data_IF_899424599072
#
_entry.id   IF_899424599072
#
_cell.length_a   1.000
_cell.length_b   1.000
_cell.length_c   1.000
_cell.angle_alpha   90.00
_cell.angle_beta   90.00
_cell.angle_gamma   90.00
#
_symmetry.space_group_name_H-M   'P 1'
#
loop_
_entity.id
_entity.type
_entity.pdbx_description
1 polymer ?
#
# COMPACT_ATOMS: atom_id res chain seq x y z
N UNK A 1 -22.54 -32.59 -19.82
CA UNK A 1 -22.02 -30.99 -18.91
C UNK A 1 -20.62 -31.58 -18.91
N UNK A 2 -19.81 -30.90 -19.37
CA UNK A 2 -18.20 -31.11 -18.91
C UNK A 2 -18.29 -30.92 -17.51
N UNK A 3 -17.93 -31.46 -16.74
CA UNK A 3 -17.40 -31.18 -15.16
C UNK A 3 -16.05 -30.56 -15.19
N UNK A 4 -16.33 -28.48 -15.32
CA UNK A 4 -15.22 -27.91 -14.94
C UNK A 4 -14.14 -28.23 -13.82
N UNK A 5 -12.66 -28.46 -14.54
CA UNK A 5 -11.88 -29.02 -12.85
C UNK A 5 -12.04 -28.10 -11.90
N UNK A 6 -11.69 -27.90 -10.55
CA UNK A 6 -11.58 -26.81 -9.85
C UNK A 6 -10.43 -26.09 -9.80
N UNK A 7 -9.25 -26.70 -11.19
CA UNK A 7 -7.97 -25.67 -11.15
C UNK A 7 -8.41 -25.21 -12.64
N UNK A 8 -9.37 -25.46 -13.76
CA UNK A 8 -9.67 -24.45 -14.55
C UNK A 8 -10.52 -23.28 -13.84
N UNK A 9 -11.65 -23.93 -13.22
CA UNK A 9 -12.07 -22.79 -12.58
C UNK A 9 -11.22 -21.56 -11.34
N UNK A 10 -10.56 -22.05 -10.80
CA UNK A 10 -9.32 -21.40 -10.16
C UNK A 10 -8.46 -20.01 -11.01
N UNK A 11 -8.10 -21.29 -12.44
CA UNK A 11 -7.32 -20.51 -13.55
C UNK A 11 -8.11 -19.15 -13.94
N UNK A 12 -9.59 -19.44 -14.37
CA UNK A 12 -10.39 -18.45 -15.21
C UNK A 12 -10.77 -17.46 -14.02
N UNK A 13 -10.74 -17.30 -12.60
CA UNK A 13 -11.00 -16.92 -11.82
C UNK A 13 -9.24 -15.78 -11.39
N UNK A 14 -8.79 -16.32 -12.44
CA UNK A 14 -7.13 -15.89 -11.45
C UNK A 14 -6.90 -14.88 -13.00
N UNK A 15 -7.59 -15.32 -14.30
CA UNK A 15 -7.23 -14.69 -15.82
C UNK A 15 -8.63 -13.48 -15.70
N UNK A 16 -9.49 -13.33 -14.59
CA UNK A 16 -9.97 -12.62 -14.91
C UNK A 16 -10.65 -12.04 -13.28
N UNK A 17 -9.35 -11.39 -12.97
CA UNK A 17 -9.09 -10.70 -11.60
C UNK A 17 -9.67 -9.54 -11.40
N UNK A 18 -9.94 -8.92 -10.24
CA UNK A 18 -10.17 -7.59 -10.10
C UNK A 18 -8.70 -6.60 -10.33
N UNK A 19 -9.24 -5.38 -10.91
CA UNK A 19 -8.25 -4.45 -11.10
C UNK A 19 -8.62 -3.11 -10.55
N UNK A 20 -7.60 -2.82 -9.47
CA UNK A 20 -7.82 -1.69 -8.65
C UNK A 20 -7.75 -0.58 -9.14
N UNK A 21 -8.92 0.18 -8.63
CA UNK A 21 -9.70 1.22 -9.80
C UNK A 21 -8.99 2.96 -8.40
N UNK A 22 -7.71 3.47 -8.22
CA UNK A 22 -7.42 4.32 -7.69
C UNK A 22 -7.57 5.38 -7.79
N UNK A 23 -8.31 5.29 -9.14
CA UNK A 23 -8.98 7.13 -9.47
C UNK A 23 -10.78 6.90 -8.81
N UNK A 24 -11.33 5.75 -8.66
CA UNK A 24 -12.58 5.98 -8.24
C UNK A 24 -13.17 5.34 -6.70
N UNK A 25 -11.42 5.06 -6.13
CA UNK A 25 -11.57 4.48 -4.70
C UNK A 25 -10.51 5.68 -4.04
N UNK A 26 -11.01 5.82 -2.52
CA UNK A 26 -10.44 6.46 -1.88
C UNK A 26 -8.87 6.23 -1.47
N UNK A 27 -9.09 5.05 -0.93
CA UNK A 27 -7.52 4.19 -0.45
C UNK A 27 -7.25 3.18 -1.73
N UNK A 28 -6.53 2.99 -2.34
CA UNK A 28 -5.90 2.03 -3.19
C UNK A 28 -6.89 1.82 -4.64
N UNK A 29 -7.64 2.02 -4.49
CA UNK A 29 -8.80 1.44 -5.51
C UNK A 29 -9.09 -0.35 -5.14
N UNK A 30 -8.76 -0.67 -4.01
CA UNK A 30 -9.43 -2.07 -4.18
C UNK A 30 -10.95 -2.53 -3.73
N UNK A 31 -11.40 -2.13 -3.12
CA UNK A 31 -12.51 -1.93 -2.59
C UNK A 31 -13.55 -1.66 -3.79
N UNK A 32 -12.97 -0.31 -4.69
CA UNK A 32 -13.60 0.31 -5.55
C UNK A 32 -13.47 -0.77 -6.63
N UNK A 33 -12.44 -1.81 -7.14
CA UNK A 33 -11.92 -2.57 -7.66
C UNK A 33 -12.95 -4.03 -8.23
N UNK A 34 -13.34 -4.63 -6.87
CA UNK A 34 -14.00 -5.72 -6.27
C UNK A 34 -14.87 -5.80 -6.80
N UNK A 35 -15.98 -4.33 -6.50
CA UNK A 35 -16.98 -3.74 -6.36
C UNK A 35 -17.70 -3.33 -8.14
N UNK A 36 -16.64 -3.32 -8.88
CA UNK A 36 -17.05 -2.98 -10.09
C UNK A 36 -16.68 -4.19 -10.79
N UNK A 37 -16.44 -5.01 -10.29
CA UNK A 37 -16.24 -6.27 -11.75
C UNK A 37 -17.42 -7.21 -10.72
N UNK A 38 -17.94 -7.56 -9.56
CA UNK A 38 -18.68 -8.12 -9.18
C UNK A 38 -20.43 -7.28 -9.40
N UNK A 39 -20.28 -6.38 -9.48
CA UNK A 39 -21.82 -5.35 -10.04
C UNK A 39 -21.66 -4.86 -8.22
N UNK A 40 -21.28 -4.95 -7.63
CA UNK A 40 -21.64 -4.97 -6.30
C UNK A 40 -21.10 -3.48 -5.56
N UNK A 41 -22.24 -2.23 -4.77
CA UNK A 41 -21.25 -1.32 -4.08
C UNK A 41 -20.21 -1.73 -3.48
N UNK A 42 -19.02 -1.00 -3.94
CA UNK A 42 -17.83 -0.50 -2.88
C UNK A 42 -18.09 -0.01 -1.88
N UNK A 43 -19.01 0.15 -1.38
CA UNK A 43 -19.58 0.65 0.51
C UNK A 43 -19.44 -0.70 1.07
N UNK A 44 -20.24 -1.68 0.66
CA UNK A 44 -20.13 -2.90 0.93
C UNK A 44 -19.35 -3.72 1.55
N UNK A 45 -18.41 -3.78 0.41
CA UNK A 45 -16.79 -4.16 0.51
C UNK A 45 -15.83 -4.11 1.34
N UNK A 46 -16.08 -2.52 1.36
CA UNK A 46 -15.74 -1.89 2.93
C UNK A 46 -15.81 -2.22 4.04
N UNK A 47 -16.88 -2.29 3.96
CA UNK A 47 -18.18 -2.56 5.30
C UNK A 47 -17.35 -3.95 5.95
N UNK A 48 -17.52 -4.70 4.91
CA UNK A 48 -16.60 -6.36 4.71
C UNK A 48 -15.80 -6.29 5.34
N UNK A 49 -14.12 -5.61 4.71
CA UNK A 49 -13.31 -5.84 5.42
C UNK A 49 -12.91 -5.15 6.56
N UNK A 50 -13.94 -3.86 7.00
CA UNK A 50 -13.78 -3.44 8.68
C UNK A 50 -14.33 -4.28 9.43
N UNK A 51 -15.49 -4.91 9.01
CA UNK A 51 -16.01 -6.21 9.88
C UNK A 51 -15.44 -7.01 10.05
N UNK A 52 -14.56 -8.09 8.83
CA UNK A 52 -13.23 -8.70 9.21
C UNK A 52 -12.26 -8.11 9.64
N UNK A 53 -11.80 -6.52 9.82
CA UNK A 53 -10.56 -6.47 10.66
C UNK A 53 -10.81 -6.48 12.28
N UNK A 54 -12.52 -6.56 12.62
CA UNK A 54 -12.82 -6.63 13.95
C UNK A 54 -12.91 -7.67 14.55
N UNK A 55 -13.24 -9.00 13.45
CA UNK A 55 -13.62 -10.55 14.09
C UNK A 55 -12.11 -11.26 13.70
N UNK A 56 -11.03 -10.55 13.99
CA UNK A 56 -9.78 -11.74 14.24
C UNK A 56 -8.43 -11.05 12.89
N UNK A 57 -8.94 -9.54 12.64
CA UNK A 57 -7.56 -8.93 12.03
C UNK A 57 -7.48 -8.60 10.56
N UNK A 58 -8.11 -9.81 10.23
CA UNK A 58 -8.18 -10.63 8.16
C UNK A 58 -8.57 -9.41 7.12
N UNK A 59 -8.85 -8.91 7.52
CA UNK A 59 -9.70 -8.00 6.77
C UNK A 59 -8.25 -6.73 6.41
N UNK A 60 -7.48 -6.47 6.95
CA UNK A 60 -6.51 -5.40 6.87
C UNK A 60 -5.44 -6.41 5.64
N UNK A 61 -5.15 -7.08 6.40
CA UNK A 61 -3.91 -8.29 5.67
C UNK A 61 -4.35 -8.76 4.27
N UNK A 62 -6.20 -8.63 4.34
CA UNK A 62 -6.69 -9.06 2.72
C UNK A 62 -6.62 -8.09 2.08
N UNK A 63 -6.73 -7.08 2.31
CA UNK A 63 -6.46 -5.42 1.87
C UNK A 63 -5.23 -4.89 1.27
N UNK A 64 -4.24 -5.35 2.29
CA UNK A 64 -2.78 -5.20 1.74
C UNK A 64 -2.26 -6.14 0.59
N UNK A 65 -3.05 -7.56 0.83
CA UNK A 65 -2.54 -8.64 -0.18
C UNK A 65 -3.12 -8.24 -1.70
N UNK A 66 -4.60 -7.90 -1.52
CA UNK A 66 -5.31 -7.54 -2.84
C UNK A 66 -4.35 -5.98 -3.30
N UNK A 67 -4.13 -4.86 -2.56
CA UNK A 67 -3.07 -4.12 -3.03
C UNK A 67 -1.92 -4.33 -3.93
N UNK A 68 -1.66 -5.26 -3.43
CA UNK A 68 -0.17 -5.89 -4.16
C UNK A 68 -0.16 -6.96 -5.24
N UNK A 69 -1.58 -7.65 -4.92
CA UNK A 69 -1.91 -8.95 -5.93
C UNK A 69 -2.53 -7.97 -7.54
N UNK A 70 -3.60 -7.25 -7.26
CA UNK A 70 -4.41 -6.59 -7.98
C UNK A 70 -3.63 -6.05 -8.54
N UNK A 71 -4.04 -5.65 -10.20
CA UNK A 71 -3.06 -5.11 -11.20
C UNK A 71 -3.50 -3.82 -11.48
N UNK A 72 -3.25 -2.58 -11.28
CA UNK A 72 -3.96 -1.14 -11.90
C UNK A 72 -4.99 -1.67 -13.07
N UNK A 73 -6.18 -0.51 -13.34
CA UNK A 73 -6.39 -0.58 -14.50
C UNK A 73 -5.65 0.47 -15.33
N UNK A 74 -5.03 -0.63 -16.80
CA UNK A 74 -4.07 0.04 -17.49
C UNK A 74 -2.83 -0.72 -17.47
N UNK A 75 -2.40 -1.40 -16.04
CA UNK A 75 -0.83 -1.61 -15.90
C UNK A 75 -1.28 -3.25 -16.53
N UNK A 76 0.02 -3.68 -17.09
CA UNK A 76 -0.19 -5.42 -17.13
C UNK A 76 0.49 -6.25 -16.33
N UNK A 77 0.95 -5.92 -15.29
CA UNK A 77 1.94 -6.02 -13.99
C UNK A 77 0.97 -5.69 -12.72
N UNK A 78 1.15 -6.95 -11.46
CA UNK A 78 0.51 -6.30 -10.09
C UNK A 78 2.06 -5.84 -9.49
N UNK A 79 1.82 -5.01 -8.88
CA UNK A 79 3.27 -3.88 -7.83
C UNK A 79 4.11 -4.85 -7.51
N UNK A 80 4.07 -6.35 -7.16
CA UNK A 80 4.92 -7.29 -6.77
C UNK A 80 5.31 -8.06 -8.09
N UNK A 81 4.56 -8.17 -8.94
CA UNK A 81 5.15 -9.16 -10.14
C UNK A 81 6.32 -8.10 -11.25
N UNK A 82 6.18 -6.85 -11.33
CA UNK A 82 6.69 -5.85 -12.09
C UNK A 82 8.48 -6.03 -10.59
N UNK A 83 8.14 -6.03 -9.44
CA UNK A 83 9.51 -6.53 -8.66
C UNK A 83 10.30 -7.26 -9.46
N UNK A 84 9.40 -8.67 -9.76
CA UNK A 84 9.92 -9.92 -10.39
C UNK A 84 10.17 -9.97 -11.63
N UNK A 85 10.51 -8.64 -12.32
CA UNK A 85 10.32 -8.50 -13.72
C UNK A 85 9.86 -8.86 -14.87
N UNK A 86 8.30 -9.28 -14.10
CA UNK A 86 7.06 -9.88 -14.81
C UNK A 86 6.12 -8.87 -15.17
N UNK A 87 6.70 -8.12 -16.66
CA UNK A 87 5.53 -6.42 -16.91
C UNK A 87 5.98 -5.04 -16.63
N UNK A 88 5.21 -4.54 -16.87
CA UNK A 88 5.89 -2.63 -16.12
C UNK A 88 4.05 -2.83 -15.47
N UNK A 89 4.19 -1.64 -14.45
CA UNK A 89 3.31 -1.53 -13.28
C UNK A 89 3.62 0.20 -13.24
N UNK A 90 2.84 0.68 -13.24
CA UNK A 90 3.05 2.28 -13.15
C UNK A 90 3.24 2.86 -11.59
N UNK A 91 3.35 1.76 -10.89
CA UNK A 91 3.62 1.74 -9.23
C UNK A 91 4.65 2.42 -8.77
N UNK A 92 5.47 2.72 -7.88
CA UNK A 92 7.09 3.25 -7.58
C UNK A 92 7.23 1.98 -6.62
N UNK A 93 8.31 1.55 -7.14
CA UNK A 93 8.71 0.13 -6.18
C UNK A 93 8.99 0.73 -5.04
N UNK A 94 9.08 1.87 -4.37
CA UNK A 94 9.28 2.42 -2.77
C UNK A 94 7.80 2.09 -2.33
N UNK A 95 6.62 2.32 -2.91
CA UNK A 95 5.76 1.87 -2.58
C UNK A 95 5.00 0.26 -2.54
N UNK A 96 5.39 0.01 -3.85
CA UNK A 96 5.10 -1.74 -3.46
C UNK A 96 6.02 -2.12 -2.22
N UNK A 97 7.12 -2.03 -2.07
CA UNK A 97 7.78 -2.05 -0.98
C UNK A 97 7.60 -2.00 0.71
N UNK A 98 7.06 -0.52 0.18
CA UNK A 98 6.36 -0.01 1.71
C UNK A 98 5.06 -1.26 2.30
N UNK A 99 4.42 -1.09 1.01
CA UNK A 99 3.42 -2.16 1.46
C UNK A 99 3.65 -3.34 1.58
N UNK A 100 4.35 -3.87 0.83
CA UNK A 100 4.73 -5.47 0.99
C UNK A 100 5.09 -5.62 2.93
N UNK A 101 5.82 -4.56 2.80
CA UNK A 101 6.77 -4.81 4.81
C UNK A 101 5.62 -4.61 5.69
N UNK A 102 4.46 -3.89 4.97
CA UNK A 102 3.18 -3.30 5.92
C UNK A 102 2.35 -4.95 5.72
N UNK A 103 2.04 -5.70 4.91
CA UNK A 103 1.66 -6.82 4.98
C UNK A 103 2.49 -7.96 5.77
N UNK A 104 3.71 -7.90 5.66
CA UNK A 104 4.11 -9.22 6.63
C UNK A 104 4.04 -8.40 8.16
N UNK A 105 3.91 -7.33 8.80
CA UNK A 105 4.31 -6.71 9.77
C UNK A 105 2.50 -6.75 10.27
N UNK A 106 1.54 -6.63 9.33
CA UNK A 106 0.11 -7.29 9.52
C UNK A 106 -0.22 -8.46 9.81
N UNK A 107 0.58 -9.27 9.43
CA UNK A 107 0.71 -10.81 9.19
C UNK A 107 1.01 -11.61 10.35
N UNK A 108 2.06 -11.14 11.05
CA UNK A 108 2.72 -11.04 12.15
C UNK A 108 2.16 -10.74 13.43
N UNK A 109 1.50 -9.93 13.25
CA UNK A 109 0.45 -9.16 14.53
C UNK A 109 -0.86 -9.36 14.49
N UNK A 110 -1.86 -9.27 13.30
CA UNK A 110 -2.56 -9.18 13.11
C UNK A 110 -3.59 -10.45 11.99
N UNK A 111 -2.91 -11.09 12.02
CA UNK A 111 -2.68 -12.11 10.71
C UNK A 111 -3.86 -13.27 11.28
N UNK A 112 -4.69 -14.16 10.54
CA UNK A 112 -5.53 -15.01 10.88
C UNK A 112 -4.99 -16.15 12.12
N UNK A 113 -3.69 -16.24 12.23
CA UNK A 113 -3.05 -17.35 13.03
C UNK A 113 -2.58 -16.67 13.88
N UNK A 114 -2.53 -14.92 14.23
CA UNK A 114 -2.19 -14.24 15.40
C UNK A 114 -2.39 -15.04 16.94
N UNK A 115 -1.64 -14.23 17.28
CA UNK A 115 -1.92 -14.69 19.29
C UNK A 115 -3.18 -13.93 19.71
N UNK A 116 -4.38 -14.17 20.25
CA UNK A 116 -5.21 -13.43 20.73
C UNK A 116 -6.51 -13.70 20.65
N UNK A 117 -6.99 -13.87 19.68
CA UNK A 117 -8.24 -14.80 19.47
C UNK A 117 -8.97 -15.79 18.33
N UNK A 118 -8.82 -17.30 19.30
CA UNK A 118 -9.42 -18.41 19.36
C UNK A 118 -9.30 -19.04 17.96
N UNK A 119 -8.88 -18.51 16.86
CA UNK A 119 -9.29 -19.33 15.32
C UNK A 119 -10.12 -18.50 14.59
N UNK A 120 -10.63 -17.27 15.18
CA UNK A 120 -11.98 -16.44 14.31
C UNK A 120 -11.42 -16.06 13.19
N UNK A 121 -10.09 -15.47 13.42
CA UNK A 121 -9.22 -15.05 12.11
C UNK A 121 -9.30 -15.96 10.50
N UNK A 122 -8.91 -17.21 10.68
CA UNK A 122 -9.36 -18.05 10.16
C UNK A 122 -10.95 -18.10 9.55
N UNK A 123 -11.50 -18.21 10.31
CA UNK A 123 -12.90 -18.42 9.80
C UNK A 123 -13.66 -16.94 9.13
N UNK A 124 -13.09 -16.21 9.60
CA UNK A 124 -13.50 -14.21 9.04
C UNK A 124 -12.69 -14.60 7.60
N UNK A 125 -11.70 -15.40 7.46
CA UNK A 125 -10.69 -15.57 6.03
C UNK A 125 -11.22 -16.23 5.54
N UNK A 126 -12.28 -17.79 5.62
CA UNK A 126 -12.65 -18.42 4.86
C UNK A 126 -14.29 -17.81 4.87
N UNK A 127 -14.78 -17.07 5.28
CA UNK A 127 -15.93 -16.31 5.04
C UNK A 127 -15.29 -15.41 3.74
N UNK A 128 -14.93 -14.59 3.97
CA UNK A 128 -13.94 -13.83 2.72
C UNK A 128 -14.03 -14.42 1.70
N UNK A 129 -13.02 -15.13 1.90
CA UNK A 129 -12.55 -16.19 0.56
C UNK A 129 -13.96 -17.17 -0.37
N UNK A 130 -14.71 -17.42 0.55
CA UNK A 130 -16.22 -18.30 0.23
C UNK A 130 -17.31 -16.73 -0.54
N UNK A 131 -17.01 -15.73 -0.08
CA UNK A 131 -18.00 -14.60 -0.55
C UNK A 131 -17.54 -14.00 -1.65
N UNK A 132 -16.08 -14.16 -2.06
CA UNK A 132 -15.65 -13.60 -3.09
C UNK A 132 -16.06 -15.03 -4.48
N UNK A 133 -15.84 -16.25 -3.63
CA UNK A 133 -15.92 -17.26 -4.61
C UNK A 133 -17.81 -17.30 -4.93
N UNK A 134 -18.65 -17.08 -4.48
CA UNK A 134 -19.90 -16.80 -4.53
C UNK A 134 -20.15 -15.74 -5.24
N UNK A 135 -19.77 -14.57 -4.97
CA UNK A 135 -19.67 -13.44 -6.45
C UNK A 135 -19.41 -14.25 -7.53
N UNK A 136 -18.16 -14.47 -7.76
CA UNK A 136 -17.86 -14.72 -8.77
C UNK A 136 -18.44 -16.23 -9.19
N UNK A 137 -19.83 -16.63 -8.79
CA UNK A 137 -20.50 -17.59 -9.77
C UNK A 137 -21.58 -17.19 -9.68
N UNK A 138 -21.88 -16.09 -8.88
CA UNK A 138 -22.91 -14.76 -9.86
C UNK A 138 -22.46 -14.11 -10.61
N UNK A 139 -21.79 -13.61 -11.04
CA UNK A 139 -20.51 -12.79 -11.81
C UNK A 139 -19.65 -13.28 -12.64
N UNK A 140 -20.01 -14.65 -12.85
CA UNK A 140 -18.56 -15.26 -14.01
C UNK A 140 -17.94 -14.83 -15.15
N UNK A 141 -18.48 -13.68 -16.28
CA UNK A 141 -18.42 -12.95 -16.70
C UNK A 141 -17.56 -11.40 -16.24
N UNK A 142 -16.96 -10.84 -16.67
CA UNK A 142 -16.87 -9.71 -16.64
C UNK A 142 -17.42 -8.93 -17.02
N UNK A 143 -17.77 -7.85 -16.39
CA UNK A 143 -18.89 -6.81 -17.24
C UNK A 143 -18.48 -6.24 -18.78
N UNK A 144 -18.66 -6.06 -19.87
CA UNK A 144 -19.11 -5.78 -21.43
C UNK A 144 -17.17 -4.50 -21.18
N UNK A 145 -17.62 -4.00 -20.74
CA UNK A 145 -16.54 -2.72 -20.52
C UNK A 145 -15.13 -2.99 -20.11
N UNK A 146 -15.05 -3.86 -19.31
CA UNK A 146 -13.35 -4.69 -19.13
C UNK A 146 -13.30 -5.50 -19.87
N UNK A 147 -14.16 -6.40 -20.51
CA UNK A 147 -14.05 -7.25 -21.59
C UNK A 147 -13.30 -6.30 -22.91
N UNK A 148 -13.88 -5.66 -23.57
CA UNK A 148 -13.74 -4.20 -23.93
C UNK A 148 -11.83 -3.88 -24.30
N UNK A 149 -11.73 -3.06 -22.89
CA UNK A 149 -10.27 -2.92 -22.65
C UNK A 149 -9.33 -4.29 -22.81
N UNK A 150 -9.55 -5.40 -22.40
CA UNK A 150 -9.07 -6.46 -23.00
C UNK A 150 -8.86 -6.83 -24.18
N UNK A 151 -10.17 -7.15 -24.88
CA UNK A 151 -9.91 -7.00 -26.49
C UNK A 151 -9.25 -5.70 -27.26
N UNK A 152 -9.92 -4.91 -27.16
CA UNK A 152 -8.98 -3.97 -27.75
C UNK A 152 -7.54 -3.66 -27.29
N UNK A 153 -6.52 -4.26 -26.06
CA UNK A 153 -5.79 -4.61 -25.77
C UNK A 153 -5.19 -5.77 -26.77
N UNK A 154 -5.58 -7.17 -26.79
CA UNK A 154 -4.85 -7.97 -27.51
C UNK A 154 -5.28 -7.70 -29.04
N UNK A 155 -5.85 -6.49 -29.43
CA UNK A 155 -6.03 -6.20 -30.91
C UNK A 155 -5.52 -5.16 -31.17
N UNK A 156 -4.70 -4.26 -30.09
CA UNK A 156 -3.62 -3.00 -30.11
C UNK A 156 -2.99 -3.74 -29.47
N UNK A 157 -2.27 -5.07 -29.32
CA UNK A 157 -1.13 -5.25 -28.72
C UNK A 157 -0.48 -5.10 -30.46
N UNK A 158 0.81 -4.51 -30.52
CA UNK A 158 2.13 -3.78 -31.39
C UNK A 158 2.38 -5.14 -32.13
N UNK A 159 1.42 -6.13 -33.10
CA UNK A 159 2.18 -6.88 -33.92
C UNK A 159 3.73 -6.17 -34.34
N UNK A 160 4.60 -7.06 -34.53
CA UNK A 160 5.82 -6.43 -35.43
C UNK A 160 4.62 -6.58 -36.70
N UNK A 161 4.81 -5.57 -37.40
CA UNK A 161 4.39 -5.65 -38.48
C UNK A 161 5.12 -6.84 -40.09
N UNK A 162 4.13 -7.88 -40.05
CA UNK A 162 4.42 -8.99 -40.73
C UNK A 162 3.88 -10.17 -39.99
N UNK A 163 2.73 -10.36 -39.51
CA UNK A 163 2.50 -11.51 -38.53
C UNK A 163 0.58 -11.58 -39.28
N UNK A 164 0.48 -11.74 -40.33
CA UNK A 164 -0.25 -12.70 -40.47
C UNK A 164 -0.16 -13.81 -41.20
N UNK A 165 -0.74 -15.41 -40.46
CA UNK A 165 -0.78 -16.33 -41.50
C UNK A 165 -1.76 -16.30 -42.82
N UNK A 166 -0.89 -16.23 -44.00
CA UNK A 166 -1.70 -15.86 -45.22
C UNK A 166 -0.61 -16.17 -46.15
N UNK A 167 -0.02 -17.38 -46.35
CA UNK A 167 0.47 -17.85 -47.81
C UNK A 167 1.22 -16.23 -48.23
N UNK A 168 2.27 -16.14 -48.06
CA UNK A 168 3.73 -15.22 -48.75
C UNK A 168 4.46 -15.61 -48.79
N UNK A 169 4.57 -16.74 -49.05
CA UNK A 169 5.78 -17.84 -49.90
C UNK A 169 6.32 -17.24 -51.43
N UNK A 170 5.29 -16.72 -52.01
CA UNK A 170 5.33 -16.62 -53.32
C UNK A 170 6.01 -15.23 -53.70
N UNK A 171 6.13 -13.74 -52.91
CA UNK A 171 6.86 -13.06 -53.73
C UNK A 171 8.33 -12.63 -52.87
N UNK A 172 8.93 -12.98 -53.30
CA UNK A 172 10.78 -13.16 -53.11
C UNK A 172 11.24 -11.72 -52.48
N UNK A 173 12.21 -11.70 -52.06
CA UNK A 173 12.62 -10.51 -51.52
C UNK A 173 13.49 -10.18 -52.79
N UNK A 174 12.90 -8.44 -53.20
CA UNK A 174 13.54 -7.73 -53.83
C UNK A 174 13.74 -5.90 -52.94
N UNK A 175 14.32 -5.93 -52.63
CA UNK A 175 14.96 -4.90 -52.63
C UNK A 175 14.44 -3.57 -51.80
N UNK A 176 14.25 -3.58 -49.98
CA UNK A 176 14.12 -2.33 -49.20
C UNK A 176 15.15 -2.46 -48.80
N UNK A 177 15.79 -1.34 -49.70
CA UNK A 177 16.98 -0.59 -48.99
C UNK A 177 16.31 0.79 -47.94
N UNK A 178 16.24 1.07 -46.60
CA UNK A 178 15.93 1.76 -45.42
C UNK A 178 16.53 3.35 -46.52
N UNK A 179 15.75 4.37 -46.10
CA UNK A 179 16.68 5.72 -46.30
C UNK A 179 16.89 6.03 -45.32
N UNK A 180 18.52 6.61 -45.53
CA UNK A 180 19.75 7.07 -44.45
C UNK A 180 19.05 8.53 -44.33
N UNK A 181 18.26 8.20 -43.26
CA UNK A 181 18.40 10.17 -42.46
C UNK A 181 19.72 10.38 -41.89
N UNK A 182 20.05 11.67 -42.84
CA UNK A 182 21.17 12.04 -41.93
C UNK A 182 20.72 13.00 -40.86
N UNK A 183 21.29 12.75 -39.53
CA UNK A 183 20.60 13.34 -38.50
C UNK A 183 21.60 15.13 -38.60
N UNK A 184 21.08 15.94 -39.40
CA UNK A 184 21.56 17.10 -39.16
C UNK A 184 21.73 17.46 -37.92
N UNK A 185 23.04 17.58 -37.03
CA UNK A 185 23.71 17.79 -35.32
C UNK A 185 23.02 19.40 -35.26
N UNK A 186 22.87 19.99 -35.06
CA UNK A 186 22.25 21.01 -33.99
C UNK A 186 23.37 21.89 -34.31
N UNK A 187 24.10 23.02 -34.81
CA UNK A 187 24.70 23.75 -34.46
C UNK A 187 24.63 24.56 -33.45
N UNK A 188 25.66 25.20 -32.52
CA UNK A 188 24.80 25.80 -31.17
C UNK A 188 24.85 27.89 -31.89
N UNK A 189 24.13 27.44 -33.04
CA UNK A 189 23.48 29.23 -33.95
C UNK A 189 22.32 29.23 -34.21
N UNK A 190 21.98 27.91 -34.50
CA UNK A 190 20.20 27.46 -35.26
C UNK A 190 19.10 27.49 -34.06
N UNK A 191 18.90 28.68 -33.44
CA UNK A 191 17.30 28.80 -32.35
C UNK A 191 15.83 28.54 -33.41
N UNK A 192 15.75 28.47 -33.08
CA UNK A 192 13.90 27.93 -33.62
C UNK A 192 13.12 29.32 -33.44
N UNK A 193 12.51 29.78 -34.98
CA UNK A 193 11.50 31.32 -34.38
C UNK A 193 10.47 31.20 -34.02
N UNK A 194 10.51 32.33 -32.83
CA UNK A 194 9.82 32.40 -31.92
C UNK A 194 8.41 32.74 -32.35
N UNK A 195 7.69 32.96 -33.50
CA UNK A 195 6.81 33.13 -33.63
C UNK A 195 6.71 32.48 -35.24
N UNK A 196 5.09 31.85 -35.10
CA UNK A 196 4.90 31.19 -36.54
C UNK A 196 3.85 32.13 -37.45
N UNK A 197 4.22 33.27 -38.38
CA UNK A 197 3.20 33.68 -39.39
C UNK A 197 2.57 33.01 -40.53
N UNK A 198 1.68 32.72 -40.68
CA UNK A 198 1.11 31.66 -41.14
C UNK A 198 1.37 32.40 -42.52
N UNK A 199 1.86 32.03 -44.32
CA UNK A 199 1.61 32.20 -45.19
C UNK A 199 -0.22 32.38 -45.79
N UNK A 200 -0.49 33.90 -46.05
CA UNK A 200 -1.22 34.41 -46.54
C UNK A 200 -1.17 33.98 -47.95
N UNK A 201 -1.94 32.86 -48.10
CA UNK A 201 -2.60 32.58 -49.85
C UNK A 201 -2.90 34.15 -50.56
N UNK A 202 -2.21 35.06 -51.46
CA UNK A 202 -2.54 35.59 -52.62
C UNK A 202 -3.20 34.81 -53.08
N UNK A 203 -5.20 34.97 -52.83
CA UNK A 203 -5.98 34.46 -53.55
C UNK A 203 -6.25 35.79 -54.75
N UNK A 204 -5.04 35.05 -56.33
CA UNK A 204 -5.35 35.69 -57.48
C UNK A 204 -7.21 36.10 -57.44
N UNK A 205 -7.65 37.27 -57.18
CA UNK A 205 -8.79 37.67 -58.19
C UNK A 205 -9.38 37.16 -59.32
N UNK A 206 -9.54 36.11 -59.68
CA UNK A 206 -9.90 36.12 -60.64
C UNK A 206 -11.39 34.98 -60.87
N UNK A 207 -12.74 35.39 -61.13
CA UNK A 207 -13.59 34.44 -61.45
C UNK A 207 -14.67 35.37 -60.29
N UNK A 208 -15.78 36.00 -60.74
CA UNK A 208 -17.57 36.04 -60.42
C UNK A 208 -18.02 35.54 -59.70
N UNK A 209 -18.11 35.27 -58.35
CA UNK A 209 -18.96 34.90 -57.02
C UNK A 209 -20.52 35.58 -57.95
N UNK A 210 -21.51 34.85 -57.66
CA UNK A 210 -22.88 35.21 -57.56
C UNK A 210 -22.98 35.90 -55.90
N UNK A 211 -23.64 37.57 -56.07
CA UNK A 211 -23.80 37.74 -54.82
C UNK A 211 -25.07 37.14 -54.52
N UNK A 212 -25.39 36.53 -53.29
CA UNK A 212 -26.67 35.57 -53.05
C UNK A 212 -27.29 37.55 -52.22
N UNK A 213 -28.40 38.00 -52.65
CA UNK A 213 -29.29 38.74 -52.11
C UNK A 213 -29.76 38.45 -51.00
N UNK A 214 -29.45 39.03 -49.99
CA UNK A 214 -30.69 38.44 -48.76
C UNK A 214 -31.50 39.70 -48.33
N UNK A 215 -31.92 40.53 -49.05
CA UNK A 215 -32.40 40.74 -48.73
C UNK A 215 -34.43 40.36 -49.06
N UNK A 216 -34.93 40.13 -47.96
CA UNK A 216 -36.33 39.25 -48.56
C UNK A 216 -37.30 40.33 -48.17
N UNK A 217 -37.89 40.96 -49.29
CA UNK A 217 -39.12 41.67 -49.28
C UNK A 217 -39.70 41.63 -51.28
N UNK A 218 -40.34 41.16 -51.31
CA UNK A 218 -41.88 41.36 -51.88
C UNK A 218 -42.43 39.87 -52.47
N UNK A 219 -43.78 40.12 -51.77
CA UNK A 219 -45.15 39.31 -52.60
C UNK A 219 -45.47 39.46 -54.27
N UNK A 220 -45.09 38.86 -54.83
CA UNK A 220 -45.53 39.05 -56.30
C UNK A 220 -46.50 37.55 -57.05
N UNK A 221 -47.79 37.78 -56.74
CA UNK A 221 -48.26 36.54 -58.19
C UNK A 221 -47.48 35.34 -58.80
N UNK A 222 -48.56 34.16 -58.70
CA UNK A 222 -48.22 33.09 -59.37
C UNK A 222 -48.12 33.21 -60.90
N UNK A 223 -47.28 32.20 -61.06
CA UNK A 223 -47.42 31.34 -62.61
C UNK A 223 -46.76 29.96 -62.27
N UNK A 224 -47.81 29.13 -62.78
CA UNK A 224 -46.95 27.48 -62.49
C UNK A 224 -46.46 26.99 -63.50
N UNK A 225 -44.79 26.82 -63.19
CA UNK A 225 -43.90 26.47 -64.67
C UNK A 225 -44.36 24.56 -64.04
N UNK A 226 -44.63 23.53 -65.27
CA UNK A 226 -44.15 22.46 -65.08
C UNK A 226 -43.03 21.71 -64.64
N UNK A 227 -42.83 21.21 -63.65
CA UNK A 227 -41.79 20.19 -63.04
C UNK A 227 -41.60 19.09 -64.46
N UNK A 228 -41.28 18.76 -65.03
CA UNK A 228 -40.58 17.59 -65.67
C UNK A 228 -39.42 16.96 -64.81
N UNK A 229 -39.38 15.70 -64.01
CA UNK A 229 -39.14 15.15 -63.19
C UNK A 229 -37.47 14.79 -64.18
N UNK A 230 -36.03 15.95 -63.90
CA UNK A 230 -34.64 14.87 -64.67
C UNK A 230 -34.47 13.74 -63.98
N UNK A 231 -34.02 12.77 -64.81
CA UNK A 231 -33.31 12.10 -64.38
C UNK A 231 -32.12 12.56 -63.79
N UNK A 232 -32.01 11.72 -62.39
CA UNK A 232 -30.31 12.19 -61.69
C UNK A 232 -29.03 11.42 -62.77
N UNK A 233 -28.37 12.77 -63.13
CA UNK A 233 -27.18 12.25 -64.29
C UNK A 233 -26.45 11.63 -63.26
N UNK A 234 -25.63 10.73 -63.93
CA UNK A 234 -24.62 10.09 -63.41
C UNK A 234 -23.66 10.50 -63.23
N UNK A 235 -22.89 11.24 -62.33
CA UNK A 235 -21.69 12.13 -62.39
C UNK A 235 -20.73 10.85 -62.42
N UNK A 236 -20.06 11.22 -63.85
CA UNK A 236 -19.09 10.30 -64.52
C UNK A 236 -17.58 10.83 -64.15
N UNK A 237 -17.14 10.48 -63.32
CA UNK A 237 -15.57 10.81 -63.07
C UNK A 237 -14.58 11.69 -63.58
N UNK A 238 -14.00 12.55 -63.19
CA UNK A 238 -13.02 13.25 -64.31
C UNK A 238 -11.82 12.55 -65.02
N UNK A 239 -11.41 12.74 -65.87
CA UNK A 239 -10.73 12.07 -66.66
C UNK A 239 -9.33 11.65 -66.21
N UNK A 240 -8.47 12.42 -65.33
CA UNK A 240 -7.64 12.46 -65.00
C UNK A 240 -7.17 11.95 -63.49
N UNK A 241 -8.50 11.05 -63.20
CA UNK A 241 -8.29 9.52 -62.19
C UNK A 241 -8.19 8.31 -63.35
N UNK A 242 -6.87 7.65 -63.04
CA UNK A 242 -6.83 6.49 -63.89
C UNK A 242 -7.00 5.05 -63.65
N UNK A 243 -7.38 5.30 -62.23
CA UNK A 243 -8.44 4.42 -60.88
C UNK A 243 -9.52 4.19 -61.13
N UNK A 244 -10.42 5.22 -62.08
CA UNK A 244 -11.87 5.16 -61.96
C UNK A 244 -12.32 5.21 -60.46
N UNK A 245 -12.17 5.58 -59.03
CA UNK A 245 -12.17 5.40 -58.22
C UNK A 245 -13.73 6.26 -57.93
N UNK A 246 -15.01 6.11 -57.63
CA UNK A 246 -15.80 7.44 -57.49
C UNK A 246 -15.50 8.09 -56.21
N UNK A 247 -15.69 9.40 -56.41
CA UNK A 247 -15.53 10.26 -55.56
C UNK A 247 -15.79 9.78 -53.65
N UNK A 248 -17.07 9.35 -53.75
CA UNK A 248 -17.36 8.84 -52.10
C UNK A 248 -16.92 7.51 -51.96
N UNK A 249 -15.82 6.69 -52.29
CA UNK A 249 -14.43 5.75 -51.83
C UNK A 249 -13.58 6.82 -50.99
N UNK A 250 -13.67 7.68 -51.29
CA UNK A 250 -12.47 8.81 -50.31
C UNK A 250 -13.26 8.96 -49.15
N UNK A 251 -14.42 8.97 -48.68
CA UNK A 251 -14.92 8.86 -47.22
C UNK A 251 -14.37 8.46 -46.72
N UNK A 252 -13.42 8.17 -46.23
CA UNK A 252 -12.43 7.18 -44.88
C UNK A 252 -13.40 7.98 -43.60
N UNK A 253 -14.55 7.02 -43.07
CA UNK A 253 -14.63 7.90 -41.38
C UNK A 253 -13.85 8.76 -41.02
N UNK A 254 -13.56 10.05 -40.75
CA UNK A 254 -13.04 10.57 -40.06
C UNK A 254 -12.58 9.90 -38.64
N UNK A 255 -10.92 9.99 -38.94
CA UNK A 255 -10.39 9.03 -37.80
C UNK A 255 -11.38 9.42 -36.14
N UNK A 256 -11.69 8.45 -35.70
CA UNK A 256 -12.73 9.49 -34.70
C UNK A 256 -11.70 9.95 -34.02
N UNK A 257 -11.94 11.53 -33.87
CA UNK A 257 -10.94 12.46 -33.52
C UNK A 257 -10.39 12.24 -32.16
N UNK A 258 -9.38 11.84 -32.25
CA UNK A 258 -8.50 11.61 -31.13
C UNK A 258 -8.93 12.56 -29.98
N UNK A 259 -10.21 11.85 -29.21
CA UNK A 259 -10.43 12.50 -27.97
C UNK A 259 -8.83 12.42 -27.44
N UNK A 260 -8.32 13.50 -26.45
CA UNK A 260 -7.19 13.78 -25.40
C UNK A 260 -7.42 13.38 -24.49
N UNK A 261 -7.14 12.05 -24.11
CA UNK A 261 -7.73 11.37 -22.97
C UNK A 261 -7.88 12.78 -21.70
N UNK A 262 -9.00 12.57 -21.42
CA UNK A 262 -9.78 13.72 -20.66
C UNK A 262 -8.58 14.68 -19.72
N UNK A 263 -7.70 15.59 -19.79
CA UNK A 263 -6.39 15.39 -18.75
C UNK A 263 -7.16 15.25 -17.50
N UNK A 264 -7.01 14.30 -16.92
CA UNK A 264 -7.34 13.81 -15.31
C UNK A 264 -7.16 14.80 -14.35
N UNK A 265 -7.62 16.23 -14.11
CA UNK A 265 -7.39 16.95 -13.36
C UNK A 265 -6.65 16.73 -11.87
N UNK A 266 -5.40 16.44 -11.67
CA UNK A 266 -4.80 15.77 -10.77
C UNK A 266 -5.12 17.30 -8.96
N UNK A 267 -6.90 16.85 -8.78
CA UNK A 267 -6.97 17.30 -7.19
C UNK A 267 -5.90 17.92 -6.55
N UNK A 268 -5.36 18.97 -6.34
CA UNK A 268 -4.13 19.52 -5.99
C UNK A 268 -4.37 19.34 -4.73
N UNK A 269 -3.95 19.16 -3.50
CA UNK A 269 -3.42 18.73 -2.50
C UNK A 269 -2.93 19.46 -1.61
N UNK A 270 -4.34 19.71 -0.55
CA UNK A 270 -4.45 20.80 -0.08
C UNK A 270 -3.09 20.79 1.42
N UNK A 271 -2.61 22.20 1.04
CA UNK A 271 -1.10 22.31 1.78
C UNK A 271 -1.45 22.67 3.17
N UNK A 272 -2.91 22.57 3.80
CA UNK A 272 -3.11 22.18 5.10
C UNK A 272 -2.85 20.90 5.54
N UNK A 273 -2.89 19.91 5.63
CA UNK A 273 -2.19 18.77 5.78
C UNK A 273 -1.11 18.86 6.12
N UNK A 274 -0.05 19.19 5.07
CA UNK A 274 1.08 19.19 4.81
C UNK A 274 2.09 20.42 6.46
N UNK A 275 1.07 21.37 6.54
CA UNK A 275 1.41 22.58 7.32
C UNK A 275 1.12 22.09 8.90
N UNK A 276 0.28 21.37 9.39
CA UNK A 276 -0.06 20.57 10.57
C UNK A 276 0.61 19.49 10.81
N UNK A 277 1.22 18.48 9.69
CA UNK A 277 2.00 17.50 9.97
C UNK A 277 3.16 18.11 10.57
N UNK A 278 3.74 18.66 9.77
CA UNK A 278 5.00 19.84 10.01
C UNK A 278 5.09 20.39 11.32
N UNK A 279 3.99 21.17 11.53
CA UNK A 279 3.76 21.45 13.08
C UNK A 279 4.04 20.47 14.18
N UNK A 280 3.06 19.22 13.94
CA UNK A 280 2.85 18.34 14.56
C UNK A 280 4.38 17.61 14.78
N UNK A 281 5.70 17.22 14.31
CA UNK A 281 6.95 17.29 14.05
C UNK A 281 7.59 17.86 14.63
N UNK A 282 7.52 19.60 14.41
CA UNK A 282 8.22 20.35 15.36
C UNK A 282 7.91 20.49 16.85
N UNK A 283 6.65 19.97 16.88
CA UNK A 283 6.22 20.48 18.61
C UNK A 283 6.71 19.14 19.10
N UNK A 284 6.46 17.70 18.51
CA UNK A 284 7.16 16.87 19.09
C UNK A 284 8.67 17.12 19.16
N UNK A 285 9.54 17.46 18.36
CA UNK A 285 11.54 17.58 18.37
C UNK A 285 11.18 19.05 19.43
N UNK A 286 10.39 19.26 19.89
CA UNK A 286 10.90 20.62 20.96
C UNK A 286 10.45 20.37 22.35
N UNK A 287 9.61 18.90 22.22
CA UNK A 287 8.77 18.33 23.68
C UNK A 287 10.44 17.62 23.60
N UNK A 288 10.86 16.89 23.08
CA UNK A 288 12.36 16.18 22.74
C UNK A 288 13.33 16.83 23.49
N UNK A 289 13.18 17.99 22.78
CA UNK A 289 14.97 18.38 22.90
C UNK A 289 14.87 19.14 24.01
N UNK A 290 13.78 19.71 24.54
CA UNK A 290 13.71 20.04 25.96
C UNK A 290 13.40 19.27 27.07
N UNK A 291 12.67 17.77 27.24
CA UNK A 291 13.24 16.94 28.05
C UNK A 291 14.59 16.67 28.41
N UNK A 292 15.18 16.22 27.06
CA UNK A 292 16.87 16.03 27.23
C UNK A 292 17.60 17.56 27.60
N UNK A 293 17.26 18.56 27.45
CA UNK A 293 18.25 19.51 27.87
C UNK A 293 17.94 20.09 29.68
N UNK A 294 17.03 19.84 30.12
CA UNK A 294 15.92 19.89 31.66
C UNK A 294 16.28 18.50 32.29
N UNK A 295 16.91 17.23 31.88
CA UNK A 295 17.20 16.03 32.40
C UNK A 295 15.93 15.32 32.97
N UNK A 296 14.41 16.08 32.97
CA UNK A 296 13.42 15.83 33.58
C UNK A 296 12.84 14.54 33.24
N UNK A 297 12.85 13.80 34.09
CA UNK A 297 12.13 12.11 33.71
C UNK A 297 10.59 12.25 33.78
N UNK A 298 10.38 13.32 33.52
CA UNK A 298 8.64 13.98 33.20
C UNK A 298 8.45 13.62 31.68
N UNK A 299 9.13 13.84 31.23
CA UNK A 299 9.09 13.62 29.09
C UNK A 299 9.34 12.37 28.60
N UNK A 300 7.84 11.54 29.01
CA UNK A 300 7.70 10.13 28.60
C UNK A 300 7.75 10.18 27.01
N UNK A 301 7.70 9.02 26.58
CA UNK A 301 7.60 9.38 24.73
C UNK A 301 6.30 9.21 24.20
N UNK A 302 5.39 8.72 25.61
CA UNK A 302 3.08 8.83 25.19
C UNK A 302 3.05 10.22 25.29
N UNK A 303 3.97 11.57 25.95
CA UNK A 303 3.59 12.75 26.16
C UNK A 303 3.96 13.66 25.21
N UNK A 304 5.33 12.96 24.52
CA UNK A 304 5.50 14.09 23.46
C UNK A 304 4.50 13.23 22.03
N UNK A 305 4.10 11.92 21.97
CA UNK A 305 2.71 11.73 21.32
C UNK A 305 1.76 12.52 21.97
N UNK A 306 1.22 12.57 22.38
CA UNK A 306 0.12 13.58 23.21
C UNK A 306 0.01 15.36 23.14
N UNK A 307 1.45 15.58 22.80
CA UNK A 307 1.48 17.02 22.01
C UNK A 307 1.41 17.05 20.56
N UNK A 308 2.34 15.85 19.65
CA UNK A 308 2.43 15.82 18.43
C UNK A 308 0.48 15.95 17.93
N UNK A 309 -0.34 14.90 18.71
CA UNK A 309 -1.51 14.44 18.56
C UNK A 309 -2.70 15.75 19.05
N UNK A 310 -2.10 16.42 19.73
CA UNK A 310 -2.77 18.14 20.34
C UNK A 310 -3.39 18.78 18.92
N UNK A 311 -1.88 18.95 18.28
CA UNK A 311 -1.43 19.56 17.54
C UNK A 311 -2.33 19.30 16.00
N UNK A 312 -2.60 18.30 16.21
CA UNK A 312 -3.50 17.29 15.04
C UNK A 312 -4.72 17.70 14.90
N UNK A 313 -4.63 17.44 15.89
CA UNK A 313 -6.52 17.62 16.92
C UNK A 313 -7.00 19.13 16.65
N UNK A 314 -5.96 19.68 17.00
CA UNK A 314 -6.61 21.95 16.55
C UNK A 314 -6.51 21.65 14.96
N UNK A 315 -5.93 21.26 14.16
CA UNK A 315 -5.69 20.92 12.59
C UNK A 315 -7.14 20.30 12.15
N UNK A 316 -7.37 19.32 13.06
CA UNK A 316 -9.16 18.87 12.82
C UNK A 316 -9.62 19.74 12.72
N UNK A 317 -10.40 20.16 13.82
CA UNK A 317 -11.11 21.37 13.94
C UNK A 317 -11.17 22.39 13.42
N UNK A 318 -10.06 23.16 13.45
CA UNK A 318 -9.87 24.43 12.38
C UNK A 318 -10.10 23.91 10.80
N UNK A 319 -9.86 22.44 10.43
CA UNK A 319 -9.99 21.66 9.35
C UNK A 319 -11.28 21.33 9.02
N UNK A 320 -12.38 21.52 10.03
CA UNK A 320 -13.83 20.99 10.29
C UNK A 320 -14.60 22.19 9.71
N UNK A 321 -14.11 23.44 10.74
CA UNK A 321 -14.86 24.89 10.18
C UNK A 321 -14.36 24.70 8.58
N UNK A 322 -13.38 24.88 8.25
CA UNK A 322 -12.80 24.91 6.51
C UNK A 322 -12.89 24.23 5.70
N UNK A 323 -13.68 23.10 5.92
CA UNK A 323 -14.19 22.06 4.69
C UNK A 323 -12.89 21.34 4.30
N UNK A 324 -12.13 21.59 5.48
CA UNK A 324 -10.84 21.19 4.76
C UNK A 324 -10.11 20.39 5.60
N UNK A 325 -8.92 19.46 4.93
CA UNK A 325 -8.15 18.57 6.33
C UNK A 325 -8.48 17.41 6.49
N UNK A 326 -9.88 16.34 5.86
CA UNK A 326 -9.77 15.16 5.86
C UNK A 326 -8.21 14.07 5.97
N UNK A 327 -7.02 14.52 5.35
CA UNK A 327 -5.91 13.92 4.86
C UNK A 327 -5.13 13.82 6.76
N UNK A 328 -5.47 14.64 7.90
CA UNK A 328 -5.24 14.48 8.83
C UNK A 328 -6.05 13.54 9.54
N UNK A 329 -7.03 12.83 9.28
CA UNK A 329 -7.52 11.75 9.66
C UNK A 329 -7.08 10.72 9.70
N UNK A 330 -6.68 10.28 8.27
CA UNK A 330 -5.61 9.25 8.11
C UNK A 330 -4.14 9.36 8.78
N UNK A 331 -3.54 10.24 9.55
CA UNK A 331 -2.34 10.15 10.50
C UNK A 331 -2.49 10.57 11.46
N UNK A 332 -3.55 10.88 12.27
CA UNK A 332 -4.14 10.90 13.03
C UNK A 332 -4.93 9.88 14.01
N UNK A 333 -5.75 8.90 13.28
CA UNK A 333 -5.98 7.59 13.83
C UNK A 333 -5.14 6.92 14.36
N UNK A 334 -3.81 6.45 13.27
CA UNK A 334 -2.29 5.50 13.91
C UNK A 334 -1.80 6.33 14.97
N UNK A 335 -1.66 7.90 15.21
CA UNK A 335 -1.20 8.68 16.10
C UNK A 335 -1.71 8.25 17.15
N UNK A 336 -3.22 8.40 17.41
CA UNK A 336 -3.87 8.04 18.67
C UNK A 336 -3.98 7.28 19.25
N UNK A 337 -3.48 5.49 18.53
CA UNK A 337 -3.81 4.35 18.43
C UNK A 337 -2.52 4.28 19.07
N UNK A 338 -1.44 4.83 18.43
CA UNK A 338 -0.22 4.41 19.50
C UNK A 338 -0.09 5.66 20.85
N UNK A 339 -0.63 6.83 21.01
CA UNK A 339 -0.50 7.43 22.07
C UNK A 339 -1.25 6.71 23.19
N UNK A 340 -2.62 6.10 23.05
CA UNK A 340 -3.73 5.38 23.88
C UNK A 340 -2.36 4.18 24.45
N UNK A 341 -1.95 3.15 22.89
CA UNK A 341 -1.10 2.04 23.59
C UNK A 341 -0.10 2.28 24.35
N UNK A 342 1.16 3.55 23.87
CA UNK A 342 1.69 3.59 24.89
C UNK A 342 1.84 4.23 26.36
N UNK A 343 0.17 4.88 26.66
CA UNK A 343 0.04 5.23 27.84
C UNK A 343 -0.65 4.35 28.60
N UNK A 344 -0.86 2.98 28.14
CA UNK A 344 -1.21 1.92 28.65
C UNK A 344 -0.01 0.91 29.37
N UNK A 345 1.14 1.19 28.71
CA UNK A 345 2.35 0.08 28.64
C UNK A 345 3.02 0.76 29.47
N UNK A 346 2.76 1.86 29.75
CA UNK A 346 4.03 2.96 30.83
C UNK A 346 5.18 3.28 29.92
N UNK A 347 5.93 4.27 30.95
CA UNK A 347 7.12 4.04 29.99
C UNK A 347 7.80 2.99 29.98
N UNK A 348 8.61 2.70 28.72
CA UNK A 348 9.83 1.69 29.14
C UNK A 348 11.00 2.72 28.97
N UNK A 349 11.57 2.19 30.13
CA UNK A 349 13.28 2.99 30.16
C UNK A 349 13.95 2.32 29.73
N UNK A 350 13.95 2.38 28.54
CA UNK A 350 15.13 2.09 27.36
C UNK A 350 16.81 2.16 28.30
N UNK A 351 17.01 3.22 29.30
CA UNK A 351 18.17 3.62 29.65
C UNK A 351 18.59 2.99 30.55
N UNK A 352 18.00 1.96 31.50
CA UNK A 352 17.97 1.12 32.34
C UNK A 352 18.11 -0.38 31.76
N UNK A 353 17.60 -0.52 30.62
CA UNK A 353 17.64 -1.97 30.25
C UNK A 353 19.14 -2.45 29.78
N UNK A 354 19.67 -3.28 30.04
CA UNK A 354 20.67 -3.72 29.81
C UNK A 354 20.58 -4.52 28.46
N UNK A 355 21.13 -3.62 27.67
CA UNK A 355 21.42 -4.29 25.61
C UNK A 355 23.09 -4.90 25.44
N UNK A 356 22.78 -6.86 25.43
CA UNK A 356 24.09 -7.12 25.08
C UNK A 356 24.38 -8.52 26.39
N UNK A 357 26.13 -8.58 25.84
CA UNK A 357 26.16 -9.67 27.23
C UNK A 357 26.31 -9.36 28.44
N UNK A 358 26.10 -8.97 29.50
CA UNK A 358 26.50 -8.77 30.82
C UNK A 358 26.97 -9.69 31.93
N UNK A 359 28.18 -9.67 32.50
CA UNK A 359 28.48 -10.59 33.74
C UNK A 359 28.48 -9.84 35.02
N UNK A 360 27.66 -9.82 36.16
CA UNK A 360 27.99 -9.40 37.08
C UNK A 360 27.67 -10.28 38.01
N UNK A 361 29.02 -10.09 39.20
CA UNK A 361 29.46 -11.04 40.36
C UNK A 361 29.17 -10.18 41.47
N UNK A 362 28.53 -9.56 42.24
CA UNK A 362 28.06 -8.74 43.70
C UNK A 362 28.42 -9.80 44.71
N UNK A 363 29.49 -9.41 45.40
CA UNK A 363 30.01 -9.71 46.47
C UNK A 363 29.79 -9.61 48.16
N UNK A 364 28.34 -8.54 48.09
CA UNK A 364 28.05 -8.10 49.49
C UNK A 364 26.64 -7.74 49.09
N UNK A 365 25.76 -7.46 50.36
CA UNK A 365 23.96 -7.58 49.81
C UNK A 365 24.07 -6.01 49.31
N UNK A 366 25.10 -5.22 50.05
CA UNK A 366 24.98 -4.11 49.38
C UNK A 366 25.17 -3.55 47.90
N UNK A 367 25.82 -4.79 47.14
CA UNK A 367 26.19 -4.35 45.78
C UNK A 367 25.54 -5.18 44.63
N UNK A 368 24.24 -6.00 45.49
CA UNK A 368 23.61 -6.81 44.45
C UNK A 368 22.00 -5.69 44.62
N UNK A 369 22.08 -5.59 43.13
CA UNK A 369 20.83 -4.60 42.70
C UNK A 369 19.42 -5.05 43.01
N UNK A 370 18.75 -4.04 43.58
CA UNK A 370 16.99 -5.12 43.66
C UNK A 370 16.54 -5.36 42.62
N UNK A 371 16.67 -4.84 41.32
CA UNK A 371 16.17 -5.43 40.33
C UNK A 371 17.50 -5.17 38.63
N UNK A 372 17.15 -6.24 38.34
CA UNK A 372 17.70 -5.99 36.97
C UNK A 372 16.69 -6.56 35.59
N UNK A 373 16.67 -5.27 34.50
CA UNK A 373 15.95 -5.49 33.45
C UNK A 373 16.99 -5.79 32.30
N UNK A 374 16.60 -6.93 31.75
CA UNK A 374 17.49 -7.84 30.24
C UNK A 374 16.41 -7.46 29.44
N UNK A 375 16.49 -6.21 28.58
CA UNK A 375 15.64 -5.67 27.54
C UNK A 375 15.92 -6.80 26.49
N UNK A 376 16.86 -6.80 25.13
CA UNK A 376 18.06 -7.23 24.36
C UNK A 376 19.33 -7.33 24.70
N UNK A 377 19.32 -9.39 25.76
CA UNK A 377 20.61 -9.35 25.29
C UNK A 377 20.95 -10.90 25.92
N UNK A 378 22.21 -10.86 27.30
CA UNK A 378 22.06 -12.17 27.75
C UNK A 378 22.80 -11.48 29.43
N UNK A 379 22.46 -12.18 30.61
CA UNK A 379 22.79 -11.70 31.94
C UNK A 379 22.96 -12.68 32.35
N UNK A 380 24.47 -12.71 32.95
CA UNK A 380 25.00 -13.63 33.89
C UNK A 380 24.87 -13.21 35.40
N UNK A 381 24.52 -13.75 36.43
CA UNK A 381 24.40 -13.24 37.54
C UNK A 381 25.15 -14.54 38.26
N UNK A 382 26.44 -14.19 38.81
CA UNK A 382 27.23 -14.78 39.82
C UNK A 382 27.32 -14.60 40.79
N UNK A 383 26.39 -15.29 41.66
CA UNK A 383 26.05 -15.08 43.47
C UNK A 383 27.00 -16.01 44.64
N UNK A 384 27.88 -16.36 43.58
CA UNK A 384 28.51 -17.64 43.92
C UNK A 384 29.29 -16.99 45.51
N UNK A 385 29.82 -15.67 45.32
CA UNK A 385 30.76 -14.93 46.39
C UNK A 385 30.24 -14.07 47.23
N UNK A 386 28.73 -14.59 47.15
CA UNK A 386 27.62 -13.14 48.16
C UNK A 386 27.31 -13.87 49.51
N UNK A 387 27.90 -12.78 50.48
CA UNK A 387 27.23 -13.32 51.99
C UNK A 387 26.13 -12.22 51.86
N UNK A 388 25.32 -12.92 52.56
CA UNK A 388 23.40 -11.90 52.66
C UNK A 388 23.52 -11.79 54.53
N UNK A 389 23.50 -10.96 55.21
CA UNK A 389 23.38 -10.43 56.67
C UNK A 389 21.79 -10.38 56.67
N UNK A 390 21.17 -10.27 56.03
CA UNK A 390 19.73 -10.09 56.19
C UNK A 390 18.98 -10.57 54.73
N UNK A 391 17.73 -11.11 55.18
CA UNK A 391 16.45 -11.40 53.64
C UNK A 391 16.79 -10.15 52.61
N UNK A 392 16.80 -10.53 51.51
CA UNK A 392 16.79 -9.79 50.35
C UNK A 392 16.22 -10.49 49.42
N UNK A 393 15.22 -9.16 48.63
CA UNK A 393 14.83 -10.03 47.55
C UNK A 393 15.35 -9.05 45.91
N UNK A 394 15.66 -9.65 45.26
CA UNK A 394 15.72 -9.72 43.63
C UNK A 394 15.26 -9.91 42.30
N UNK A 395 14.40 -8.81 41.78
CA UNK A 395 13.59 -8.98 40.60
C UNK A 395 14.42 -9.02 39.35
N UNK A 396 14.18 -10.27 38.44
CA UNK A 396 14.71 -10.38 37.44
C UNK A 396 13.94 -10.07 36.26
N UNK A 397 13.57 -9.06 35.45
CA UNK A 397 12.84 -9.03 34.32
C UNK A 397 13.18 -9.14 32.78
N UNK A 398 13.18 -10.57 31.99
CA UNK A 398 13.80 -10.82 30.84
C UNK A 398 12.43 -10.38 30.14
N UNK A 399 13.06 -9.49 29.06
CA UNK A 399 12.04 -9.28 27.93
C UNK A 399 12.46 -10.30 27.04
N UNK A 400 13.49 -10.01 26.39
CA UNK A 400 13.98 -10.76 25.05
C UNK A 400 15.62 -11.44 25.50
N UNK A 401 15.95 -12.48 25.26
CA UNK A 401 17.28 -12.84 25.51
C UNK A 401 16.95 -14.27 26.81
N UNK A 402 18.61 -14.10 27.64
CA UNK A 402 18.38 -15.20 28.64
C UNK A 402 19.11 -14.39 29.70
N UNK A 403 19.29 -15.15 31.02
CA UNK A 403 19.42 -14.86 32.12
C UNK A 403 19.83 -16.06 32.93
N UNK A 404 21.04 -16.58 33.25
CA UNK A 404 21.28 -17.13 34.39
C UNK A 404 21.87 -16.86 35.34
N UNK A 405 21.24 -17.16 36.64
CA UNK A 405 21.78 -17.18 37.77
C UNK A 405 22.47 -18.41 38.32
N UNK A 406 23.49 -17.98 39.28
CA UNK A 406 24.21 -18.96 39.90
C UNK A 406 24.11 -18.56 41.03
N UNK A 407 24.03 -19.67 42.13
CA UNK A 407 24.11 -19.32 43.15
C UNK A 407 24.76 -20.50 44.01
N UNK A 408 25.57 -20.13 45.53
CA UNK A 408 26.23 -21.11 46.36
C UNK A 408 25.06 -22.22 46.96
N UNK A 409 25.50 -23.21 47.03
CA UNK A 409 24.89 -24.18 47.58
C UNK A 409 24.44 -24.31 49.05
N UNK A 410 25.58 -23.35 49.51
CA UNK A 410 25.19 -23.45 51.02
C UNK A 410 24.27 -22.19 51.34
N UNK A 411 23.77 -21.79 50.61
CA UNK A 411 22.89 -20.66 50.83
C UNK A 411 21.37 -20.85 50.94
N UNK A 412 20.61 -20.33 51.20
CA UNK A 412 19.16 -20.60 51.37
C UNK A 412 18.47 -19.58 50.31
N UNK A 413 17.68 -20.06 49.30
CA UNK A 413 16.74 -19.57 48.43
C UNK A 413 15.51 -19.97 48.06
N UNK A 414 14.56 -18.69 47.93
CA UNK A 414 13.37 -18.86 47.44
C UNK A 414 13.22 -18.72 45.78
N UNK A 415 12.94 -19.28 45.19
CA UNK A 415 12.82 -18.98 43.43
C UNK A 415 11.31 -18.74 42.91
N UNK A 416 10.73 -17.76 42.49
CA UNK A 416 9.80 -17.43 41.93
C UNK A 416 10.11 -17.30 40.26
N UNK A 417 9.78 -17.95 39.55
CA UNK A 417 10.20 -17.74 38.25
C UNK A 417 8.80 -18.12 37.43
N UNK A 418 8.69 -17.07 36.45
CA UNK A 418 7.09 -17.05 35.28
C UNK A 418 7.61 -16.92 34.30
N UNK A 419 7.13 -17.52 33.38
CA UNK A 419 7.73 -17.40 31.92
C UNK A 419 6.38 -17.69 30.86
N UNK A 420 6.01 -16.38 29.83
CA UNK A 420 5.35 -16.20 28.96
C UNK A 420 5.42 -16.88 27.69
N UNK A 421 6.42 -16.60 26.97
CA UNK A 421 6.92 -16.81 25.67
C UNK A 421 8.41 -17.88 25.54
N UNK A 422 8.35 -18.51 26.65
CA UNK A 422 10.17 -18.70 26.98
C UNK A 422 10.02 -20.13 27.99
N UNK A 423 11.16 -20.25 28.92
CA UNK A 423 11.35 -21.51 29.79
C UNK A 423 11.69 -20.77 30.89
N UNK A 424 11.77 -21.16 32.30
CA UNK A 424 12.08 -21.10 33.40
C UNK A 424 12.27 -21.94 34.13
N UNK A 425 13.50 -22.32 33.97
CA UNK A 425 14.30 -23.47 35.06
C UNK A 425 14.67 -23.11 36.23
N UNK A 426 14.02 -22.66 37.22
CA UNK A 426 14.47 -22.24 38.92
C UNK A 426 14.37 -23.29 39.65
N UNK A 427 13.79 -24.28 39.08
CA UNK A 427 13.39 -25.75 40.20
C UNK A 427 11.87 -25.80 41.10
N UNK A 428 12.02 -26.27 41.98
CA UNK A 428 10.48 -26.23 42.74
C UNK A 428 9.94 -24.80 43.49
N UNK A 429 9.00 -24.62 43.48
CA UNK A 429 8.56 -23.55 44.30
C UNK A 429 8.99 -23.84 46.04
N UNK A 430 8.82 -22.63 46.29
CA UNK A 430 9.41 -22.84 47.96
C UNK A 430 10.73 -22.76 48.32
N UNK A 431 10.88 -22.39 50.13
CA UNK A 431 12.64 -21.86 50.24
C UNK A 431 13.11 -23.08 50.36
N UNK A 432 13.94 -23.22 49.85
CA UNK A 432 15.37 -24.25 49.53
C UNK A 432 16.40 -24.21 50.36
N UNK A 433 16.48 -24.45 51.46
CA UNK A 433 17.58 -24.60 52.51
C UNK A 433 19.32 -24.70 51.81
N UNK A 434 20.07 -23.87 51.96
CA UNK A 434 21.11 -24.36 51.89
C UNK A 434 21.95 -25.35 52.34
N UNK A 435 23.20 -26.07 51.72
CA UNK A 435 23.70 -27.33 52.39
C UNK A 435 24.95 -26.58 53.82
N UNK A 436 24.63 -27.19 54.66
CA UNK A 436 24.99 -26.70 56.07
C UNK A 436 24.19 -25.06 56.63
N UNK A 437 23.11 -24.76 56.01
CA UNK A 437 22.90 -23.44 56.70
C UNK A 437 21.95 -23.52 57.68
N UNK A 438 22.37 -23.21 58.53
CA UNK A 438 21.15 -22.72 59.89
C UNK A 438 19.93 -22.31 59.73
N UNK A 439 19.23 -22.91 60.79
CA UNK A 439 17.84 -22.32 60.56
C UNK A 439 17.02 -21.04 60.63
N UNK A 440 18.15 -20.06 61.42
CA UNK A 440 18.13 -18.71 61.24
C UNK A 440 18.65 -17.91 60.23
N UNK A 441 19.53 -18.94 58.94
CA UNK A 441 20.00 -18.26 57.97
C UNK A 441 19.44 -17.15 57.10
N UNK A 442 20.11 -16.38 56.71
CA UNK A 442 19.02 -15.28 55.44
C UNK A 442 18.62 -15.68 54.49
N UNK A 443 17.54 -15.93 53.54
CA UNK A 443 17.42 -16.14 52.52
C UNK A 443 17.31 -15.23 51.55
N UNK A 444 17.32 -15.08 50.37
CA UNK A 444 17.63 -15.18 49.37
C UNK A 444 16.46 -15.02 48.43
N UNK A 445 15.39 -14.18 47.72
CA UNK A 445 14.10 -14.48 47.21
C UNK A 445 14.45 -13.82 46.26
N UNK A 446 14.16 -14.89 44.74
CA UNK A 446 14.95 -14.69 43.57
C UNK A 446 13.35 -14.26 42.73
N UNK A 447 12.71 -13.59 41.94
CA UNK A 447 11.63 -13.23 41.37
C UNK A 447 12.03 -12.73 40.23
N UNK A 448 11.06 -13.86 39.18
CA UNK A 448 11.78 -13.79 37.81
C UNK A 448 10.97 -13.56 37.00
N UNK A 449 10.69 -12.59 35.89
CA UNK A 449 9.74 -12.86 34.87
C UNK A 449 10.32 -12.87 33.49
N UNK A 450 10.43 -13.99 32.99
CA UNK A 450 10.92 -14.42 31.51
C UNK A 450 9.82 -13.87 30.17
N UNK A 451 9.48 -13.17 29.45
CA UNK A 451 8.66 -12.74 28.28
C UNK A 451 8.76 -13.10 27.24
N UNK A 452 10.34 -13.15 26.64
CA UNK A 452 10.51 -13.84 25.44
C UNK A 452 11.85 -14.32 25.74
N UNK A 453 12.47 -15.41 26.10
CA UNK A 453 14.02 -15.80 27.01
C UNK A 453 13.81 -17.14 27.62
N UNK A 454 15.12 -16.87 28.76
CA UNK A 454 15.09 -18.18 29.25
C UNK A 454 15.46 -17.64 30.17
N UNK A 455 15.14 -18.24 31.40
CA UNK A 455 15.65 -17.69 32.93
C UNK A 455 16.10 -18.80 33.65
N UNK A 456 17.09 -19.19 34.24
CA UNK A 456 17.74 -20.69 34.41
C UNK A 456 18.58 -19.87 35.79
N UNK A 457 18.15 -20.93 36.96
CA UNK A 457 18.75 -20.94 37.93
C UNK A 457 19.53 -21.83 38.70
N UNK A 458 20.82 -21.86 38.62
CA UNK A 458 21.82 -22.61 38.58
C UNK A 458 22.17 -22.30 40.81
N UNK A 459 22.21 -23.96 41.12
CA UNK A 459 22.78 -24.03 41.92
C UNK A 459 24.13 -24.85 42.57
N UNK A 460 25.10 -24.39 42.94
CA UNK A 460 26.76 -25.03 42.03
C UNK A 460 27.09 -24.90 44.26
#
# INVERSE_FOLDING_TARGET
MNNVTVSDQLQQMWRTRPHRLPQRGHVAGVAAGIGYRYDVDPVLIRVAFVVSTLFGGTGIVLYLAAWLVLSRAGDSASGVESMVGRGHSSDSTTKTVVVAVALVIALSTLGPAGVGLGGSGVISLAAMLGGLWLLHQRCPEPPPYLRTAELTRQQYAPTPFGSTTTSAEQWSAAQYRPPQFQYEQYTPYTTLPKSYEPTRQEVSESGTAPTVDLTKNTLAEGTPASTVPTPPQAMTPPSWDPLGVAPFAWDLPEPAGTFPPAAIERKRRSRWTASFLGLALLGAAVTTGFGALTGSEWITPGRVGAVALSIIAVGLILGAFLRKGYGLLVVGAPLAGFVVLASVVGPVNLDDSVSGAQRVAPLTATALAPAYDVGFGELDLDLTGLTLTENKTVTIDVTFGSAVVTVPSTMSIETRCNAEFGSAECGDPGVRAGKDARPDAPVLTIEGDATFGELKVVQQ
#
